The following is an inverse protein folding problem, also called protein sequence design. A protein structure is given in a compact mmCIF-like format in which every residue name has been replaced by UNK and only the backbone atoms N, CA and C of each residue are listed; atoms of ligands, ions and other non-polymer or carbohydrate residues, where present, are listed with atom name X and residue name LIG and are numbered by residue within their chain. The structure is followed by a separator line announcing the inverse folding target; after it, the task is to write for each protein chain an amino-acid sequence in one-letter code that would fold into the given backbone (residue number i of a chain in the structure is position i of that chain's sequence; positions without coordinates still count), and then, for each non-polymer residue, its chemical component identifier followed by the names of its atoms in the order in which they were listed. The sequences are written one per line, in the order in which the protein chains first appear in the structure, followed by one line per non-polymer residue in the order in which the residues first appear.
data_IF_472995511205
#
_entry.id   IF_472995511205
#
_cell.length_a   1.000
_cell.length_b   1.000
_cell.length_c   1.000
_cell.angle_alpha   90.00
_cell.angle_beta   90.00
_cell.angle_gamma   90.00
#
_symmetry.space_group_name_H-M   'P 1'
#
loop_
_entity.id
_entity.type
_entity.pdbx_description
1 polymer ?
#
# COMPACT_ATOMS: atom_id res chain seq x y z
N UNK A 1 -17.71 -32.72 -44.54
CA UNK A 1 -17.11 -31.16 -44.23
C UNK A 1 -17.65 -30.89 -42.47
N UNK A 2 -18.90 -30.73 -42.35
CA UNK A 2 -19.38 -30.43 -40.21
C UNK A 2 -18.57 -31.32 -39.85
N UNK A 3 -18.12 -32.11 -39.39
CA UNK A 3 -17.58 -32.83 -38.69
C UNK A 3 -15.96 -32.60 -38.56
N UNK A 4 -15.31 -31.84 -39.72
CA UNK A 4 -14.11 -31.15 -39.53
C UNK A 4 -13.83 -30.17 -38.77
N UNK A 5 -15.06 -29.62 -39.28
CA UNK A 5 -15.38 -27.98 -38.58
C UNK A 5 -15.53 -28.00 -37.16
N UNK A 6 -16.27 -29.21 -36.83
CA UNK A 6 -16.21 -29.34 -35.36
C UNK A 6 -15.44 -29.61 -34.60
N UNK A 7 -14.49 -30.38 -34.61
CA UNK A 7 -13.32 -30.87 -34.32
C UNK A 7 -12.23 -30.00 -34.15
N UNK A 8 -12.17 -28.39 -35.42
CA UNK A 8 -11.36 -27.46 -35.23
C UNK A 8 -11.92 -26.84 -33.81
N UNK A 9 -13.62 -26.39 -33.75
CA UNK A 9 -13.50 -25.75 -32.75
C UNK A 9 -13.53 -26.31 -31.35
N UNK A 10 -13.36 -27.41 -31.37
CA UNK A 10 -13.43 -27.89 -29.99
C UNK A 10 -11.87 -28.29 -29.72
N UNK A 11 -10.87 -27.68 -30.77
CA UNK A 11 -9.79 -27.73 -30.10
C UNK A 11 -9.13 -25.98 -30.27
N UNK A 12 -9.96 -25.27 -30.57
CA UNK A 12 -9.48 -23.59 -30.53
C UNK A 12 -10.22 -23.45 -28.73
N UNK A 13 -11.45 -24.24 -29.03
CA UNK A 13 -11.91 -23.84 -26.90
C UNK A 13 -10.83 -24.76 -26.33
N UNK A 14 -10.09 -25.53 -26.37
CA UNK A 14 -9.07 -26.34 -25.37
C UNK A 14 -8.33 -24.88 -25.49
N UNK A 15 -7.84 -24.50 -26.65
CA UNK A 15 -6.42 -23.74 -26.09
C UNK A 15 -6.72 -22.64 -25.38
N UNK A 16 -8.20 -22.00 -25.96
CA UNK A 16 -8.85 -20.77 -24.98
C UNK A 16 -8.85 -21.37 -23.97
N UNK A 17 -9.29 -22.21 -23.22
CA UNK A 17 -9.03 -22.68 -21.91
C UNK A 17 -7.54 -23.26 -21.45
N UNK A 18 -7.07 -23.56 -22.34
CA UNK A 18 -5.49 -23.55 -21.91
C UNK A 18 -4.90 -22.30 -21.52
N UNK A 19 -4.76 -21.08 -22.43
CA UNK A 19 -4.49 -20.06 -22.10
C UNK A 19 -4.50 -19.46 -21.20
N UNK A 20 -6.04 -19.28 -20.88
CA UNK A 20 -6.52 -18.78 -19.79
C UNK A 20 -6.14 -19.06 -18.46
N UNK A 21 -5.98 -20.54 -18.24
CA UNK A 21 -5.16 -21.67 -17.51
C UNK A 21 -4.00 -20.63 -16.74
N UNK A 22 -3.40 -20.68 -17.78
CA UNK A 22 -1.92 -20.31 -18.03
C UNK A 22 -1.92 -18.70 -17.56
N UNK A 23 -2.44 -17.99 -17.87
CA UNK A 23 -2.24 -16.77 -17.48
C UNK A 23 -3.05 -16.69 -16.04
N UNK A 24 -4.27 -17.38 -15.72
CA UNK A 24 -4.41 -17.19 -14.18
C UNK A 24 -3.75 -17.46 -13.30
N UNK A 25 -2.60 -19.11 -13.71
CA UNK A 25 -1.41 -19.46 -12.68
C UNK A 25 -0.36 -18.49 -12.87
N UNK A 26 -0.38 -17.89 -14.37
CA UNK A 26 0.73 -17.06 -14.06
C UNK A 26 0.58 -15.70 -12.73
N UNK A 27 -0.39 -15.01 -12.84
CA UNK A 27 -0.97 -14.10 -11.98
C UNK A 27 -1.16 -14.42 -10.53
N UNK A 28 -1.50 -15.36 -10.48
CA UNK A 28 -1.37 -16.09 -9.00
C UNK A 28 0.18 -15.90 -8.85
N UNK A 29 1.09 -16.73 -9.42
CA UNK A 29 2.51 -16.98 -9.07
C UNK A 29 3.10 -15.49 -8.72
N UNK A 30 2.97 -14.56 -9.97
CA UNK A 30 3.32 -12.94 -9.23
C UNK A 30 2.80 -12.79 -7.99
N UNK A 31 1.54 -12.96 -7.63
CA UNK A 31 1.44 -12.44 -6.28
C UNK A 31 1.61 -12.95 -5.07
N UNK A 32 2.11 -14.46 -5.31
CA UNK A 32 2.45 -15.27 -4.03
C UNK A 32 4.14 -14.91 -4.41
N UNK A 33 4.57 -14.28 -5.03
CA UNK A 33 6.21 -14.07 -4.87
C UNK A 33 6.33 -12.44 -5.03
N UNK A 34 5.46 -11.73 -4.72
CA UNK A 34 5.18 -10.62 -4.25
C UNK A 34 5.00 -10.76 -2.85
N UNK A 35 4.18 -11.15 -2.54
CA UNK A 35 3.82 -11.46 -0.88
C UNK A 35 4.78 -12.07 -0.63
N UNK A 36 5.86 -13.25 -0.83
CA UNK A 36 6.42 -13.59 0.65
C UNK A 36 7.83 -12.69 0.13
N UNK A 37 8.19 -11.79 -0.83
CA UNK A 37 9.17 -11.04 -0.57
C UNK A 37 8.71 -9.63 -0.11
N UNK A 38 6.97 -9.47 0.20
CA UNK A 38 6.56 -8.14 1.68
C UNK A 38 7.12 -8.65 2.60
N UNK A 39 6.40 -10.55 2.93
CA UNK A 39 7.17 -10.77 3.97
C UNK A 39 8.15 -10.86 4.50
N UNK A 40 9.45 -11.04 3.90
CA UNK A 40 10.29 -11.13 4.49
C UNK A 40 10.93 -9.84 4.24
N UNK A 41 10.73 -8.43 3.73
CA UNK A 41 10.97 -7.21 3.84
C UNK A 41 10.42 -6.54 4.82
N UNK A 42 9.08 -6.88 5.53
CA UNK A 42 8.48 -6.76 7.13
C UNK A 42 9.21 -6.87 7.77
N UNK A 43 9.73 -8.36 7.83
CA UNK A 43 10.06 -8.57 9.11
C UNK A 43 11.41 -7.74 9.34
N UNK A 44 12.38 -7.67 8.49
CA UNK A 44 13.28 -6.34 8.58
C UNK A 44 13.03 -4.78 8.47
N UNK A 45 11.95 -4.55 7.99
CA UNK A 45 11.79 -3.49 8.66
C UNK A 45 10.95 -3.42 10.13
N UNK A 46 10.39 -4.01 10.89
CA UNK A 46 10.31 -4.29 12.15
C UNK A 46 11.69 -4.57 13.05
N UNK A 47 12.52 -5.12 12.36
CA UNK A 47 13.82 -5.37 13.38
C UNK A 47 14.17 -3.73 13.20
N UNK A 48 14.78 -3.50 12.08
CA UNK A 48 15.16 -1.99 12.43
C UNK A 48 14.20 -1.30 13.04
N UNK A 49 12.77 -0.89 13.04
CA UNK A 49 11.94 -0.12 14.25
C UNK A 49 12.10 -0.25 15.33
N UNK A 50 12.63 -1.66 16.11
CA UNK A 50 12.67 -2.39 16.88
C UNK A 50 14.50 -1.64 17.65
N UNK A 51 15.39 -1.83 16.79
CA UNK A 51 16.27 -1.42 16.64
C UNK A 51 16.65 0.29 17.33
N UNK A 52 15.71 1.21 16.37
CA UNK A 52 15.69 2.01 16.26
C UNK A 52 14.80 2.83 18.06
N UNK A 53 13.83 2.01 18.57
CA UNK A 53 13.03 2.52 19.32
C UNK A 53 13.95 1.89 20.71
N UNK A 54 14.91 0.97 20.91
CA UNK A 54 16.16 0.90 22.00
C UNK A 54 16.49 1.84 21.56
N UNK A 55 17.60 2.19 21.00
CA UNK A 55 18.58 3.46 20.91
C UNK A 55 18.03 4.47 21.29
N UNK A 56 16.77 4.99 21.08
CA UNK A 56 16.40 6.11 21.67
C UNK A 56 15.49 6.03 23.17
N UNK A 57 15.60 4.77 23.60
CA UNK A 57 15.44 4.21 25.03
C UNK A 57 16.72 5.04 26.12
N UNK A 58 17.63 4.19 25.51
CA UNK A 58 18.83 4.69 25.94
C UNK A 58 19.61 6.42 25.89
N UNK A 59 19.56 6.71 24.80
CA UNK A 59 19.86 8.12 24.46
C UNK A 59 18.55 8.78 24.19
N UNK A 60 17.47 9.45 24.91
CA UNK A 60 16.45 9.62 24.80
C UNK A 60 16.71 10.93 24.12
N UNK A 61 16.70 11.56 23.10
CA UNK A 61 16.73 12.82 21.90
C UNK A 61 15.33 14.03 22.92
N UNK A 62 15.72 15.11 22.96
CA UNK A 62 14.70 15.84 23.36
C UNK A 62 13.63 16.41 22.14
N UNK A 63 12.82 16.82 22.08
CA UNK A 63 12.03 16.69 20.76
C UNK A 63 12.55 17.83 20.29
N UNK A 64 12.69 18.07 19.06
CA UNK A 64 13.30 18.87 18.44
C UNK A 64 12.44 20.45 18.22
N UNK A 65 12.66 21.47 18.73
CA UNK A 65 12.46 22.57 18.64
C UNK A 65 12.00 23.15 17.65
N UNK A 66 10.81 22.90 17.00
CA UNK A 66 10.63 23.75 15.63
C UNK A 66 10.21 24.88 15.66
N UNK A 67 10.89 26.03 15.39
CA UNK A 67 10.72 27.51 15.11
C UNK A 67 9.49 27.39 13.99
N UNK A 68 8.22 28.05 14.38
CA UNK A 68 7.07 28.39 13.16
C UNK A 68 6.89 29.47 12.28
N UNK A 69 8.15 30.13 12.63
CA UNK A 69 8.48 31.28 11.97
C UNK A 69 9.57 30.94 10.25
N UNK A 70 10.02 29.40 11.07
CA UNK A 70 11.36 28.87 10.18
C UNK A 70 10.84 28.26 9.27
N UNK A 71 9.98 28.64 7.31
CA UNK A 71 9.10 27.57 6.65
C UNK A 71 10.06 26.45 6.37
N UNK A 72 11.51 26.29 5.91
CA UNK A 72 12.45 25.11 5.98
C UNK A 72 12.13 24.45 7.11
N UNK A 73 12.07 24.19 8.44
CA UNK A 73 11.76 23.86 9.62
C UNK A 73 10.57 23.49 9.42
N UNK A 74 9.67 24.23 9.29
CA UNK A 74 8.68 23.75 9.42
C UNK A 74 8.21 22.63 8.32
N UNK A 75 8.60 22.29 7.08
CA UNK A 75 8.76 21.96 6.02
C UNK A 75 9.14 20.74 6.31
N UNK A 76 10.50 20.46 7.24
CA UNK A 76 10.90 19.11 7.63
C UNK A 76 10.42 18.34 8.47
N UNK A 77 10.03 19.18 9.67
CA UNK A 77 8.76 18.42 10.70
C UNK A 77 8.19 17.72 10.07
N UNK A 78 7.08 17.61 8.69
CA UNK A 78 6.86 16.84 7.98
C UNK A 78 7.26 16.19 7.21
N UNK A 79 8.58 15.70 7.07
CA UNK A 79 8.91 14.73 6.88
C UNK A 79 9.17 13.40 7.40
N UNK A 80 8.56 12.19 6.59
CA UNK A 80 9.13 10.91 7.27
C UNK A 80 10.23 10.42 7.19
N UNK A 81 10.53 9.58 8.38
CA UNK A 81 12.47 8.85 8.38
C UNK A 81 11.70 7.78 7.17
N UNK A 82 13.31 7.80 6.42
CA UNK A 82 13.44 6.80 5.29
C UNK A 82 14.31 6.18 5.94
N UNK A 83 14.20 4.48 5.73
CA UNK A 83 15.31 3.52 6.48
C UNK A 83 15.51 2.77 4.76
N UNK A 84 16.55 2.47 4.60
CA UNK A 84 16.69 1.82 3.41
C UNK A 84 17.63 0.35 3.67
N UNK A 85 16.22 -0.29 2.95
CA UNK A 85 16.40 -1.63 3.37
C UNK A 85 16.63 -2.41 1.71
N UNK A 86 17.44 -3.35 1.42
CA UNK A 86 17.42 -4.08 0.25
C UNK A 86 17.73 -3.30 -0.73
N UNK A 87 18.11 -1.85 -0.38
CA UNK A 87 18.41 -0.63 -1.81
C UNK A 87 17.35 0.17 -2.07
N UNK A 88 16.43 -0.38 -1.36
CA UNK A 88 14.99 0.38 -1.46
C UNK A 88 14.72 1.35 -0.07
N UNK A 89 14.12 2.46 -0.54
CA UNK A 89 13.47 3.75 1.17
C UNK A 89 12.24 2.68 1.51
N UNK A 90 11.84 2.75 2.87
CA UNK A 90 10.86 2.35 3.44
C UNK A 90 10.61 3.52 4.37
N UNK A 91 9.49 3.65 4.46
CA UNK A 91 8.61 4.58 5.89
C UNK A 91 7.93 3.91 6.88
N UNK A 92 8.06 2.69 6.62
CA UNK A 92 7.21 2.21 8.00
C UNK A 92 6.08 0.90 7.44
N UNK A 93 5.31 0.74 7.92
CA UNK A 93 4.12 -0.48 7.25
C UNK A 93 2.93 0.09 7.90
N UNK A 94 2.21 -0.91 6.90
CA UNK A 94 0.77 -1.00 6.99
C UNK A 94 -0.03 -1.90 7.66
N UNK A 95 -0.95 -2.42 8.37
CA UNK A 95 -1.49 -3.37 8.76
C UNK A 95 -2.95 -3.04 8.98
N UNK A 96 -3.91 -3.64 8.08
CA UNK A 96 -5.44 -3.73 8.22
C UNK A 96 -6.03 -5.19 8.57
N UNK A 97 -6.18 -5.53 10.07
CA UNK A 97 -6.56 -6.81 10.29
C UNK A 97 -8.03 -7.31 9.79
N UNK A 98 -8.93 -6.20 9.37
CA UNK A 98 -10.23 -6.69 8.74
C UNK A 98 -10.22 -8.02 7.33
N UNK A 99 -9.03 -7.39 6.99
CA UNK A 99 -8.46 -7.70 5.70
C UNK A 99 -7.41 -9.02 5.36
N UNK A 100 -6.54 -8.95 6.52
CA UNK A 100 -5.39 -9.79 6.79
C UNK A 100 -4.55 -8.97 6.41
N UNK A 101 -4.14 -7.55 6.66
CA UNK A 101 -2.97 -7.83 5.57
C UNK A 101 -1.96 -6.72 6.12
N UNK A 102 -0.57 -7.22 6.28
CA UNK A 102 0.20 -6.25 6.80
C UNK A 102 1.42 -6.30 5.70
N UNK A 103 1.64 -5.18 5.43
CA UNK A 103 2.78 -4.85 4.23
C UNK A 103 3.38 -3.66 4.60
N UNK A 104 5.14 -3.31 4.27
CA UNK A 104 5.87 -2.66 4.22
C UNK A 104 5.38 -1.28 3.19
N UNK A 105 5.54 -0.44 3.24
CA UNK A 105 5.28 0.87 2.89
C UNK A 105 6.67 1.53 2.17
N UNK A 106 6.80 1.51 0.63
CA UNK A 106 8.38 2.05 0.10
C UNK A 106 8.07 3.72 -0.02
N UNK A 107 9.32 4.63 0.24
CA UNK A 107 8.74 6.01 0.41
C UNK A 107 8.42 6.84 -0.98
N UNK A 108 8.99 5.73 -2.24
CA UNK A 108 8.83 6.89 -3.87
C UNK A 108 7.50 5.80 -4.15
N UNK A 109 7.02 5.91 -5.22
CA UNK A 109 6.24 5.31 -6.19
C UNK A 109 6.73 5.34 -7.65
N UNK A 110 6.93 3.57 -7.55
CA UNK A 110 7.06 3.50 -9.57
C UNK A 110 6.18 2.24 -9.78
N UNK A 111 6.39 1.87 -11.38
CA UNK A 111 5.36 0.44 -11.50
C UNK A 111 6.39 -0.83 -10.93
N UNK A 112 7.82 -0.47 -11.07
CA UNK A 112 8.92 -1.56 -10.79
C UNK A 112 8.69 -1.83 -8.85
N UNK A 113 8.65 -0.68 -8.23
CA UNK A 113 8.27 -0.81 -6.98
C UNK A 113 7.19 -1.14 -6.13
N UNK A 114 6.40 -0.67 -7.08
CA UNK A 114 4.64 -1.04 -6.76
C UNK A 114 4.59 -2.80 -6.98
N UNK A 115 5.34 -3.45 -7.45
CA UNK A 115 5.29 -5.10 -7.62
C UNK A 115 5.67 -5.62 -6.26
N UNK A 116 6.85 -5.09 -5.49
CA UNK A 116 7.32 -5.08 -4.44
C UNK A 116 6.32 -5.07 -3.52
N UNK A 117 6.28 -3.73 -3.31
CA UNK A 117 5.15 -3.21 -1.90
C UNK A 117 4.16 -2.23 -2.46
N UNK A 118 3.60 -1.44 -1.46
CA UNK A 118 3.09 -0.79 -1.69
C UNK A 118 3.80 0.67 -1.31
N UNK A 119 3.67 1.67 -2.08
CA UNK A 119 4.52 3.07 -2.38
C UNK A 119 3.65 4.36 -1.86
N UNK A 120 4.34 5.10 -1.35
CA UNK A 120 3.84 6.46 -0.91
C UNK A 120 3.48 7.03 -1.89
N UNK A 121 2.30 7.44 -2.65
CA UNK A 121 2.06 8.49 -4.14
C UNK A 121 2.53 9.90 -3.55
N UNK A 122 2.46 10.86 -1.94
CA UNK A 122 2.40 11.74 -1.85
C UNK A 122 1.89 11.54 -0.68
N UNK A 123 2.01 13.01 -0.05
CA UNK A 123 1.91 13.15 1.91
C UNK A 123 2.44 12.87 2.87
N UNK A 124 2.20 12.95 3.73
CA UNK A 124 2.43 12.18 5.30
C UNK A 124 1.82 11.88 5.91
N UNK A 125 2.38 10.62 6.98
CA UNK A 125 1.22 10.63 8.60
C UNK A 125 1.39 12.09 9.61
N UNK A 126 2.53 12.83 9.32
CA UNK A 126 2.61 13.68 10.02
C UNK A 126 2.20 14.88 9.78
N UNK A 127 2.09 14.96 8.45
CA UNK A 127 0.71 15.86 7.92
C UNK A 127 -0.68 15.73 7.32
N UNK A 128 -0.74 14.01 8.24
CA UNK A 128 -2.58 13.67 8.26
C UNK A 128 -3.15 14.06 6.47
N UNK A 129 -2.20 13.81 5.29
CA UNK A 129 -2.63 13.72 4.13
C UNK A 129 -2.14 12.62 3.44
N UNK A 130 -1.33 11.17 3.86
CA UNK A 130 -0.98 10.50 2.66
C UNK A 130 -1.70 9.37 2.20
N UNK A 131 -1.12 9.56 1.03
CA UNK A 131 -1.56 8.41 -0.13
C UNK A 131 -1.02 7.47 -0.68
N UNK A 132 -1.18 6.23 -0.41
CA UNK A 132 -0.39 5.12 -0.27
C UNK A 132 -1.31 4.20 -1.58
N UNK A 133 -0.43 3.72 -3.08
CA UNK A 133 -0.73 3.04 -4.06
C UNK A 133 -0.32 1.69 -3.53
N UNK A 134 -0.94 0.76 -3.89
CA UNK A 134 -0.74 -0.54 -4.37
C UNK A 134 -1.22 -1.56 -5.09
N UNK A 135 -0.13 -2.73 -5.66
CA UNK A 135 -0.06 -3.69 -6.42
C UNK A 135 -1.91 -4.12 -6.59
N UNK A 136 -3.03 -4.46 -7.22
CA UNK A 136 -3.81 -5.27 -7.07
C UNK A 136 -4.02 -6.94 -6.93
N UNK A 137 -2.75 -7.26 -6.31
CA UNK A 137 -2.02 -8.50 -5.67
C UNK A 137 -3.43 -8.92 -4.55
N UNK A 138 -3.86 -10.32 -4.96
CA UNK A 138 -4.24 -10.48 -3.35
C UNK A 138 -3.60 -10.30 -2.15
N UNK A 139 -2.12 -10.69 -2.21
CA UNK A 139 -1.53 -10.60 -1.22
C UNK A 139 -0.91 -9.02 -0.74
N UNK A 140 -1.02 -7.98 -1.99
CA UNK A 140 -1.51 -6.61 -1.48
C UNK A 140 -2.45 -5.88 -1.34
N UNK A 141 -2.92 -4.93 -2.21
CA UNK A 141 -3.90 -4.56 -2.06
C UNK A 141 -5.26 -4.58 -2.68
N UNK A 142 -5.03 -5.65 -3.24
CA UNK A 142 -6.51 -6.78 -4.38
C UNK A 142 -7.22 -6.98 -2.99
N UNK A 143 -7.46 -6.81 -2.04
CA UNK A 143 -8.80 -7.26 -0.68
C UNK A 143 -8.97 -5.93 -0.61
N UNK A 144 -9.09 -5.15 -0.50
CA UNK A 144 -8.93 -3.56 -0.31
C UNK A 144 -10.57 -2.93 -0.20
N UNK A 145 -10.89 -3.80 -1.50
CA UNK A 145 -12.46 -3.53 -1.59
C UNK A 145 -13.65 -3.97 -0.50
N UNK A 146 -13.02 -5.11 0.28
CA UNK A 146 -13.79 -5.79 1.25
C UNK A 146 -14.06 -5.24 2.49
N UNK A 147 -13.20 -3.81 2.84
CA UNK A 147 -13.20 -3.09 3.45
C UNK A 147 -14.54 -2.19 3.76
N UNK A 148 -15.12 -2.40 4.95
CA UNK A 148 -16.08 -1.36 5.64
C UNK A 148 -15.91 -0.14 6.20
N UNK A 149 -16.69 0.96 6.31
CA UNK A 149 -16.70 1.59 7.19
C UNK A 149 -16.66 1.55 8.76
N UNK A 150 -15.87 2.00 9.58
CA UNK A 150 -15.54 1.45 10.85
C UNK A 150 -14.10 0.22 11.21
N UNK A 151 -13.72 -0.18 9.99
CA UNK A 151 -12.61 -1.09 10.00
C UNK A 151 -11.88 -0.25 10.45
N UNK A 152 -10.32 -0.99 11.20
CA UNK A 152 -9.17 -0.33 11.64
C UNK A 152 -8.36 -0.37 10.46
N UNK A 153 -7.67 0.41 10.55
CA UNK A 153 -6.45 0.36 9.85
C UNK A 153 -4.93 0.88 10.46
N UNK A 154 -3.81 0.62 10.41
CA UNK A 154 -2.62 1.19 11.47
C UNK A 154 -1.39 1.30 10.85
N UNK A 155 -0.79 2.55 10.31
CA UNK A 155 0.33 2.58 9.50
C UNK A 155 1.60 3.04 11.42
N UNK A 156 2.65 1.86 11.16
CA UNK A 156 3.68 2.34 11.98
C UNK A 156 5.06 2.83 10.72
N UNK A 157 5.53 3.86 11.53
CA UNK A 157 6.55 4.34 10.97
C UNK A 157 7.80 4.05 11.31
N UNK A 158 9.06 4.74 10.48
CA UNK A 158 10.46 3.80 10.93
C UNK A 158 10.74 4.22 12.32
N UNK A 159 9.93 5.87 12.66
CA UNK A 159 10.46 6.22 14.38
C UNK A 159 9.89 4.98 15.31
N UNK A 160 8.85 4.32 14.63
CA UNK A 160 8.07 3.37 15.92
C UNK A 160 6.84 3.94 16.35
N UNK A 161 6.36 5.29 15.97
CA UNK A 161 5.16 6.00 16.27
C UNK A 161 3.94 4.89 15.05
N UNK A 162 3.14 4.16 16.12
CA UNK A 162 1.90 4.07 15.08
C UNK A 162 0.48 4.96 15.77
N UNK A 163 0.19 4.92 14.31
CA UNK A 163 -1.33 5.72 14.34
C UNK A 163 -2.63 5.31 13.67
N UNK A 164 -3.53 4.63 14.69
CA UNK A 164 -4.68 4.16 14.14
C UNK A 164 -5.60 4.68 13.24
N UNK A 165 -6.08 4.83 12.11
CA UNK A 165 -7.42 5.25 11.34
C UNK A 165 -8.01 4.18 11.47
N UNK A 166 -9.40 5.08 11.00
CA UNK A 166 -10.57 4.50 10.80
C UNK A 166 -10.86 4.66 9.22
N UNK A 167 -11.01 3.61 8.45
CA UNK A 167 -11.90 3.35 7.31
C UNK A 167 -13.71 4.26 7.52
N UNK A 168 -13.52 5.84 6.63
CA UNK A 168 -14.85 6.40 6.18
C UNK A 168 -15.52 5.85 5.15
N UNK A 169 -15.11 5.91 3.53
CA UNK A 169 -15.58 4.93 2.88
C UNK A 169 -14.83 4.26 1.86
N UNK A 170 -15.03 3.50 1.47
CA UNK A 170 -14.76 2.66 0.15
C UNK A 170 -15.31 3.15 -1.37
N UNK A 171 -14.47 3.76 -2.37
CA UNK A 171 -15.47 3.95 -3.69
C UNK A 171 -14.88 3.58 -4.91
N UNK A 172 -15.50 3.50 -5.54
CA UNK A 172 -14.82 3.20 -7.23
C UNK A 172 -14.50 4.38 -7.59
N UNK A 173 -13.03 4.97 -8.17
CA UNK A 173 -13.23 6.12 -9.37
C UNK A 173 -12.37 5.83 -10.50
N UNK A 174 -12.74 6.46 -11.48
CA UNK A 174 -12.17 6.41 -12.70
C UNK A 174 -11.05 6.44 -13.05
N UNK A 175 -9.86 6.02 -14.05
CA UNK A 175 -8.42 5.87 -13.84
C UNK A 175 -8.12 7.21 -13.96
N UNK A 176 -8.80 8.09 -14.59
CA UNK A 176 -8.74 9.62 -14.79
C UNK A 176 -9.20 10.44 -13.99
N UNK A 177 -9.80 10.16 -12.58
CA UNK A 177 -10.17 11.22 -12.16
C UNK A 177 -9.27 11.11 -10.53
N UNK A 178 -7.75 11.81 -11.47
CA UNK A 178 -6.81 12.14 -10.52
C UNK A 178 -7.00 13.11 -9.48
N UNK A 179 -8.03 14.13 -9.65
CA UNK A 179 -8.28 15.29 -9.18
C UNK A 179 -9.22 14.43 -7.41
N UNK A 180 -9.93 14.01 -7.45
CA UNK A 180 -10.69 13.01 -6.62
C UNK A 180 -10.03 12.33 -6.00
N UNK A 181 -9.36 11.01 -6.69
CA UNK A 181 -8.51 10.57 -5.61
C UNK A 181 -7.38 11.45 -4.64
N UNK A 182 -6.70 12.06 -5.04
CA UNK A 182 -6.03 13.36 -4.30
C UNK A 182 -7.03 14.43 -3.64
N UNK A 183 -7.98 13.76 -3.43
CA UNK A 183 -8.77 15.09 -2.52
C UNK A 183 -8.57 15.41 -1.49
N UNK A 184 -8.24 16.58 -0.97
CA UNK A 184 -7.95 16.95 0.69
C UNK A 184 -9.42 16.47 1.28
N UNK A 185 -8.57 16.67 2.82
CA UNK A 185 -9.34 16.42 3.78
C UNK A 185 -9.56 15.10 4.12
N UNK A 186 -8.77 14.14 3.98
CA UNK A 186 -8.51 12.64 4.42
C UNK A 186 -7.00 12.74 4.96
N UNK A 187 -7.33 11.90 6.08
CA UNK A 187 -5.75 11.92 6.68
C UNK A 187 -4.82 10.79 6.24
N UNK A 188 -5.23 9.82 5.32
CA UNK A 188 -5.38 8.75 4.73
C UNK A 188 -5.84 8.16 3.59
N UNK A 189 -5.79 8.42 2.30
CA UNK A 189 -6.12 7.28 1.38
C UNK A 189 -4.97 6.02 1.06
N UNK A 190 -5.94 4.90 0.61
CA UNK A 190 -5.40 3.77 0.00
C UNK A 190 -6.01 3.75 -1.22
N UNK A 191 -5.34 3.25 -2.56
CA UNK A 191 -5.68 2.82 -3.65
C UNK A 191 -5.01 2.04 -4.20
N UNK A 192 -5.91 0.95 -5.18
CA UNK A 192 -5.35 0.02 -6.27
C UNK A 192 -6.36 -0.05 -7.17
N UNK A 193 -5.60 -0.37 -8.64
CA UNK A 193 -6.41 -0.90 -9.62
C UNK A 193 -7.22 -1.94 -9.57
N UNK A 194 -8.95 -1.77 -10.50
CA UNK A 194 -9.67 -2.38 -10.41
C UNK A 194 -8.76 -3.62 -11.12
N UNK A 195 -9.55 -4.98 -11.44
CA UNK A 195 -8.91 -6.03 -12.33
C UNK A 195 -9.01 -5.10 -14.15
N UNK A 196 -8.43 -5.10 -15.12
CA UNK A 196 -8.21 -4.53 -16.29
C UNK A 196 -7.51 -3.03 -16.00
N UNK A 197 -7.61 -2.55 -14.96
CA UNK A 197 -6.74 -1.39 -14.88
C UNK A 197 -8.14 0.00 -15.27
N UNK A 198 -8.82 -0.45 -15.29
CA UNK A 198 -9.74 0.90 -15.69
C UNK A 198 -10.48 1.85 -14.97
N UNK A 199 -10.21 1.07 -13.36
CA UNK A 199 -10.65 2.20 -12.09
C UNK A 199 -9.98 1.87 -11.56
N UNK A 200 -10.25 2.80 -10.12
CA UNK A 200 -9.50 2.37 -8.76
C UNK A 200 -10.07 2.43 -7.67
N UNK A 201 -9.69 1.15 -7.01
CA UNK A 201 -10.77 1.16 -5.80
C UNK A 201 -9.86 1.74 -4.55
N UNK A 202 -10.16 3.02 -4.04
CA UNK A 202 -10.03 3.81 -3.25
C UNK A 202 -10.47 3.88 -1.94
N UNK A 203 -10.05 4.20 -1.03
CA UNK A 203 -10.48 3.60 0.72
C UNK A 203 -9.94 4.97 1.32
N UNK A 204 -10.56 5.88 1.70
CA UNK A 204 -10.30 7.09 2.65
C UNK A 204 -10.63 6.89 4.30
N UNK A 205 -9.89 7.37 4.96
CA UNK A 205 -9.58 6.65 6.11
C UNK A 205 -9.52 8.58 7.01
N UNK A 206 -9.74 8.50 8.28
CA UNK A 206 -9.59 9.36 9.15
C UNK A 206 -8.90 8.68 10.31
N UNK A 207 -7.42 9.83 10.60
CA UNK A 207 -6.98 9.27 11.74
C UNK A 207 -7.73 9.43 13.37
N UNK A 208 -7.74 7.87 14.01
CA UNK A 208 -8.44 8.27 15.38
C UNK A 208 -7.61 8.78 16.51
N UNK A 209 -8.14 10.13 16.81
CA UNK A 209 -7.95 10.72 18.27
C UNK A 209 -7.82 9.37 19.51
N UNK A 210 -6.53 9.57 19.54
CA UNK A 210 -6.36 8.81 21.29
C UNK A 210 -7.24 10.14 22.19
N UNK A 211 -8.68 10.17 22.69
CA UNK A 211 -8.89 11.05 23.80
C UNK A 211 -8.72 10.94 24.90
#
# INVERSE_FOLDING_TARGET
MKRKLGFLFMILGACLVASALILLLGNRSESEQAGEFSDTVLDAVREVISECAEQREENPTPPAHVDPYDEEEVLRSYEMTVEVINGYGYIGYLSIPAIELELPVMEDWDYTRLKIAPCRQMGSTKSDDIVIAGHNFDRHFGRLSKLKPGDAAFFTDMDGETIEYAVVSVEILGATDVDRLLEEGWDMTLYTCTYGGRNRVTVRLVRKNIG
#
